data_IF_030908282651
#
_entry.id   IF_030908282651
#
_cell.length_a   1.000
_cell.length_b   1.000
_cell.length_c   1.000
_cell.angle_alpha   90.00
_cell.angle_beta   90.00
_cell.angle_gamma   90.00
#
_symmetry.space_group_name_H-M   'P 1'
#
loop_
_entity.id
_entity.type
_entity.pdbx_description
1 polymer ?
#
# COMPACT_ATOMS: atom_id res chain seq x y z
N UNK A 1 -7.90 -15.12 -2.57
CA UNK A 1 -6.61 -15.56 -1.94
C UNK A 1 -6.28 -16.18 -1.26
N UNK A 2 -5.01 -17.26 -1.31
CA UNK A 2 -4.38 -18.09 -0.39
C UNK A 2 -2.94 -17.53 -0.58
N UNK A 3 -2.12 -17.67 0.43
CA UNK A 3 -0.86 -17.75 0.40
C UNK A 3 -0.36 -19.09 -0.07
N UNK A 4 0.76 -19.33 -0.93
CA UNK A 4 1.20 -20.55 -0.86
C UNK A 4 2.23 -20.57 0.35
N UNK A 5 2.06 -21.65 1.34
CA UNK A 5 2.95 -22.35 1.81
C UNK A 5 4.60 -23.13 1.50
N UNK A 6 4.18 -23.49 0.47
CA UNK A 6 5.17 -24.59 -0.22
C UNK A 6 4.82 -24.81 -1.82
N UNK A 7 5.94 -24.34 -2.48
CA UNK A 7 6.08 -23.94 -3.74
C UNK A 7 5.87 -25.95 -4.34
N UNK A 8 6.33 -26.55 -3.62
CA UNK A 8 6.63 -27.77 -4.14
C UNK A 8 5.60 -28.71 -3.89
N UNK A 9 4.58 -28.08 -3.06
CA UNK A 9 3.47 -28.94 -2.48
C UNK A 9 1.98 -28.78 -3.05
N UNK A 10 1.75 -27.49 -4.20
CA UNK A 10 0.43 -26.96 -4.38
C UNK A 10 0.30 -26.35 -3.25
N UNK A 11 0.52 -26.01 -2.09
CA UNK A 11 -0.85 -25.89 -0.97
C UNK A 11 -1.08 -24.46 -0.68
N UNK A 12 -2.40 -24.18 -0.43
CA UNK A 12 -2.75 -22.88 0.04
C UNK A 12 -3.37 -22.90 1.71
N UNK A 13 -2.28 -22.08 2.63
CA UNK A 13 -2.49 -22.15 3.63
C UNK A 13 -3.83 -21.45 4.62
N UNK A 14 -3.76 -19.98 4.20
CA UNK A 14 -4.64 -19.22 4.98
C UNK A 14 -4.73 -18.08 3.65
N UNK A 15 -6.03 -17.43 4.00
CA UNK A 15 -6.43 -16.47 3.39
C UNK A 15 -5.72 -15.06 3.85
N UNK A 16 -4.42 -14.46 2.92
CA UNK A 16 -3.90 -13.26 3.65
C UNK A 16 -4.85 -12.36 2.59
N UNK A 17 -5.32 -11.19 3.60
CA UNK A 17 -6.10 -10.09 3.57
C UNK A 17 -5.53 -9.02 2.55
N UNK A 18 -4.29 -8.76 3.27
CA UNK A 18 -3.61 -7.46 2.56
C UNK A 18 -3.28 -8.16 0.92
N UNK A 19 -3.06 -9.03 0.48
CA UNK A 19 -2.47 -9.79 -0.86
C UNK A 19 -3.54 -9.79 -1.14
N UNK A 20 -5.13 -9.98 -1.27
CA UNK A 20 -6.80 -10.28 -1.39
C UNK A 20 -6.65 -8.95 -1.73
N UNK A 21 -6.88 -7.43 -1.11
CA UNK A 21 -7.22 -6.44 -0.73
C UNK A 21 -6.45 -5.66 -1.99
N UNK A 22 -5.43 -5.59 -2.15
CA UNK A 22 -4.44 -5.40 -3.24
C UNK A 22 -4.55 -5.80 -4.20
N UNK A 23 -4.98 -7.09 -4.57
CA UNK A 23 -5.34 -7.78 -6.02
C UNK A 23 -6.66 -7.03 -6.34
N UNK A 24 -7.87 -7.13 -5.32
CA UNK A 24 -8.68 -6.50 -5.60
C UNK A 24 -9.26 -4.73 -5.82
N UNK A 25 -8.28 -4.36 -5.54
CA UNK A 25 -7.55 -3.04 -6.07
C UNK A 25 -7.40 -2.82 -7.33
N UNK A 26 -6.47 -3.82 -7.66
CA UNK A 26 -5.57 -3.20 -8.94
C UNK A 26 -6.33 -4.48 -10.35
N UNK A 27 -7.14 -5.04 -9.89
CA UNK A 27 -8.43 -5.50 -10.94
C UNK A 27 -9.29 -4.55 -11.10
N UNK A 28 -9.79 -3.68 -10.39
CA UNK A 28 -11.13 -2.80 -10.05
C UNK A 28 -9.99 -1.86 -11.28
N UNK A 29 -9.47 -0.93 -10.73
CA UNK A 29 -8.00 -0.03 -11.69
C UNK A 29 -7.91 -0.54 -12.97
N UNK A 30 -7.32 -2.01 -13.78
CA UNK A 30 -7.40 -2.08 -14.64
C UNK A 30 -8.56 -2.50 -15.61
N UNK A 31 -9.88 -3.30 -14.75
CA UNK A 31 -11.14 -3.42 -15.51
C UNK A 31 -11.73 -1.43 -15.96
N UNK A 32 -11.50 -0.71 -15.17
CA UNK A 32 -11.91 0.74 -15.25
C UNK A 32 -10.95 1.17 -16.44
N UNK A 33 -9.46 0.84 -16.40
CA UNK A 33 -8.49 1.48 -17.27
C UNK A 33 -9.12 0.82 -18.70
N UNK A 34 -9.07 -0.55 -18.54
CA UNK A 34 -9.90 -1.50 -19.86
C UNK A 34 -11.09 -1.04 -20.54
N UNK A 35 -11.63 -0.25 -19.72
CA UNK A 35 -13.22 0.09 -20.02
C UNK A 35 -13.21 1.43 -20.83
N UNK A 36 -12.19 2.20 -20.50
CA UNK A 36 -12.13 3.35 -20.94
C UNK A 36 -11.25 3.37 -22.43
N UNK A 37 -10.30 2.53 -22.22
CA UNK A 37 -9.21 2.46 -23.59
C UNK A 37 -10.26 1.63 -24.75
N UNK A 38 -10.86 0.55 -23.94
CA UNK A 38 -11.60 -0.24 -25.18
C UNK A 38 -10.88 -1.45 -25.47
N UNK A 39 -11.36 -2.12 -26.54
CA UNK A 39 -10.39 -3.38 -27.15
C UNK A 39 -10.22 -4.58 -26.37
N UNK A 40 -10.77 -4.68 -25.02
CA UNK A 40 -9.94 -5.36 -24.14
C UNK A 40 -11.17 -6.41 -23.23
N UNK A 41 -11.62 -7.69 -23.20
CA UNK A 41 -12.25 -8.65 -22.67
C UNK A 41 -11.73 -8.68 -21.49
N UNK A 42 -12.92 -7.73 -20.61
CA UNK A 42 -12.59 -8.31 -18.49
C UNK A 42 -13.43 -8.98 -18.37
N UNK A 43 -14.15 -9.81 -19.25
CA UNK A 43 -15.49 -10.70 -18.45
C UNK A 43 -14.80 -11.65 -17.05
N UNK A 44 -13.77 -12.14 -17.34
CA UNK A 44 -12.76 -13.02 -16.35
C UNK A 44 -12.57 -12.13 -14.93
N UNK A 45 -11.71 -10.63 -15.51
CA UNK A 45 -11.39 -10.33 -14.32
C UNK A 45 -12.70 -9.28 -13.55
N UNK A 46 -13.46 -9.21 -14.48
CA UNK A 46 -15.03 -8.76 -13.64
C UNK A 46 -15.54 -10.12 -12.73
N UNK A 47 -15.65 -11.32 -13.34
CA UNK A 47 -16.17 -12.48 -12.29
C UNK A 47 -15.04 -12.48 -11.02
N UNK A 48 -13.78 -12.29 -11.46
CA UNK A 48 -13.05 -12.82 -10.33
C UNK A 48 -13.14 -11.52 -8.90
N UNK A 49 -13.44 -10.55 -9.48
CA UNK A 49 -13.74 -8.96 -9.02
C UNK A 49 -14.77 -8.72 -7.82
N UNK A 50 -15.96 -9.69 -8.54
CA UNK A 50 -17.22 -9.57 -8.29
C UNK A 50 -16.97 -10.92 -6.83
N UNK A 51 -16.47 -12.00 -7.33
CA UNK A 51 -16.62 -12.93 -6.02
C UNK A 51 -16.23 -12.59 -4.84
N UNK A 52 -14.42 -12.09 -5.20
CA UNK A 52 -13.73 -11.47 -4.55
C UNK A 52 -14.34 -10.57 -3.16
N UNK A 53 -15.12 -9.42 -3.94
CA UNK A 53 -15.79 -8.48 -3.34
C UNK A 53 -17.19 -8.96 -2.33
N UNK A 54 -17.58 -9.88 -3.33
CA UNK A 54 -19.07 -11.08 -1.99
C UNK A 54 -18.14 -11.70 -1.31
N UNK A 55 -16.94 -11.82 -0.83
CA UNK A 55 -16.51 -12.62 0.11
C UNK A 55 -15.77 -11.59 1.34
N UNK A 56 -15.34 -10.46 0.48
CA UNK A 56 -15.33 -9.56 2.02
C UNK A 56 -16.20 -8.81 2.02
N UNK A 57 -17.27 -8.74 1.53
CA UNK A 57 -18.28 -7.76 2.16
C UNK A 57 -19.23 -9.06 2.98
N UNK A 58 -19.81 -10.36 2.72
CA UNK A 58 -20.02 -10.90 3.36
C UNK A 58 -19.53 -11.11 4.75
N UNK A 59 -18.21 -11.16 4.90
CA UNK A 59 -17.08 -11.24 6.19
C UNK A 59 -17.20 -9.69 6.99
N UNK A 60 -17.15 -8.92 6.29
CA UNK A 60 -17.71 -7.29 6.97
C UNK A 60 -18.70 -7.11 7.69
N UNK A 61 -19.93 -8.23 6.36
CA UNK A 61 -21.33 -7.86 7.42
C UNK A 61 -21.31 -8.83 8.31
N UNK A 62 -20.36 -9.98 8.84
CA UNK A 62 -21.05 -10.74 9.60
C UNK A 62 -20.63 -9.85 11.11
N UNK A 63 -22.00 -10.18 12.23
CA UNK A 63 -21.92 -9.65 13.44
C UNK A 63 -20.24 -9.87 14.31
N UNK A 64 -19.96 -10.89 14.42
CA UNK A 64 -18.96 -11.24 14.89
C UNK A 64 -17.52 -10.85 14.18
N UNK A 65 -17.31 -9.43 13.02
CA UNK A 65 -16.48 -9.24 12.63
C UNK A 65 -16.04 -8.06 13.08
N UNK A 66 -14.72 -8.06 14.33
CA UNK A 66 -14.50 -7.24 14.96
C UNK A 66 -12.67 -7.90 15.07
N UNK A 67 -12.04 -7.16 13.84
CA UNK A 67 -10.18 -7.64 13.40
C UNK A 67 -9.57 -7.04 14.01
N UNK A 68 -8.88 -7.90 14.95
CA UNK A 68 -7.47 -6.87 15.36
C UNK A 68 -6.31 -6.22 15.19
N UNK A 69 -6.01 -7.17 13.63
CA UNK A 69 -5.24 -6.30 12.56
C UNK A 69 -5.83 -5.05 11.48
N UNK A 70 -4.60 -4.33 11.10
CA UNK A 70 -5.14 -3.31 10.06
C UNK A 70 -5.52 -4.22 8.43
N UNK A 71 -4.38 -5.36 8.44
CA UNK A 71 -4.76 -6.08 7.07
C UNK A 71 -6.28 -6.17 6.49
N UNK A 72 -7.34 -6.09 6.81
CA UNK A 72 -8.84 -5.88 6.56
C UNK A 72 -9.16 -4.52 5.99
N UNK A 73 -8.22 -4.00 6.33
CA UNK A 73 -8.35 -2.31 6.18
C UNK A 73 -8.77 -2.49 4.52
N UNK A 74 -7.77 -2.94 3.69
CA UNK A 74 -7.30 -3.16 2.46
C UNK A 74 -8.77 -3.54 1.95
N UNK A 75 -9.81 -3.74 2.35
CA UNK A 75 -10.77 -4.21 1.49
C UNK A 75 -11.58 -3.24 1.49
N UNK A 76 -11.48 -1.65 1.84
CA UNK A 76 -12.02 -0.62 1.88
C UNK A 76 -11.91 -0.25 0.36
N UNK A 77 -11.24 0.34 0.02
CA UNK A 77 -10.95 1.03 -1.25
C UNK A 77 -11.33 0.12 -2.61
N UNK A 78 -11.43 -0.99 -2.65
CA UNK A 78 -11.84 -2.04 -3.58
C UNK A 78 -13.06 -2.39 -3.83
N UNK A 79 -13.57 -2.70 -2.64
CA UNK A 79 -15.28 -2.59 -1.94
C UNK A 79 -15.76 -1.50 -2.93
N UNK A 80 -15.35 -0.05 -2.04
CA UNK A 80 -15.99 0.96 -3.24
C UNK A 80 -15.80 1.42 -4.47
N UNK A 81 -14.69 0.94 -4.93
CA UNK A 81 -14.16 0.70 -6.77
C UNK A 81 -15.27 -0.12 -7.06
N UNK A 82 -15.47 -1.31 -6.95
CA UNK A 82 -16.44 -2.29 -7.35
C UNK A 82 -18.03 -2.00 -7.20
N UNK A 83 -18.15 -1.34 -6.07
CA UNK A 83 -19.43 -0.56 -5.44
C UNK A 83 -19.64 0.25 -7.18
N UNK A 84 -18.78 1.32 -7.37
CA UNK A 84 -19.44 1.99 -8.85
C UNK A 84 -18.81 1.26 -9.94
N UNK A 85 -18.17 0.49 -9.89
CA UNK A 85 -18.03 -0.81 -11.23
C UNK A 85 -19.36 -1.20 -11.96
N UNK A 86 -19.86 -1.69 -10.62
CA UNK A 86 -20.92 -2.69 -10.50
C UNK A 86 -22.50 -2.11 -10.49
N UNK A 87 -22.43 -1.27 -9.55
CA UNK A 87 -23.53 -0.91 -8.83
C UNK A 87 -23.96 -1.25 -7.87
N UNK A 88 -22.72 -1.65 -6.83
CA UNK A 88 -23.44 -2.63 -5.69
C UNK A 88 -23.56 -2.33 -4.73
N UNK A 89 -24.59 -1.55 -4.30
CA UNK A 89 -24.93 -1.09 -2.78
C UNK A 89 -24.15 -1.89 -1.60
N UNK A 90 -24.45 -3.23 -1.64
CA UNK A 90 -23.93 -3.99 -0.39
C UNK A 90 -21.63 -4.05 -0.46
N UNK A 91 -21.76 -3.66 -1.32
CA UNK A 91 -20.47 -3.48 -1.33
C UNK A 91 -19.68 -1.69 -0.95
N UNK A 92 -20.59 -1.02 -1.06
CA UNK A 92 -20.38 0.03 -0.44
C UNK A 92 -20.65 -0.02 0.93
N UNK A 93 -21.60 -0.10 1.64
CA UNK A 93 -22.32 -0.42 2.86
C UNK A 93 -20.85 -1.80 3.74
N UNK A 94 -20.16 -2.44 3.06
CA UNK A 94 -19.47 -3.30 3.69
C UNK A 94 -17.85 -2.05 3.70
N UNK A 95 -17.61 -1.28 2.86
CA UNK A 95 -16.89 -0.75 2.71
C UNK A 95 -16.74 0.90 3.78
N UNK A 96 -17.99 0.93 3.92
CA UNK A 96 -18.16 2.05 4.91
C UNK A 96 -18.12 1.36 6.12
N UNK A 97 -18.80 0.50 6.58
CA UNK A 97 -18.48 -0.07 8.00
C UNK A 97 -17.25 -1.03 8.35
N UNK A 98 -16.54 -1.47 7.39
CA UNK A 98 -14.93 -1.41 7.46
C UNK A 98 -14.32 -0.26 8.16
N UNK A 99 -14.59 1.09 7.19
CA UNK A 99 -14.06 2.30 7.57
C UNK A 99 -14.03 2.61 8.74
N UNK A 100 -15.70 2.44 8.86
CA UNK A 100 -16.21 3.02 10.58
C UNK A 100 -15.38 2.42 11.96
N UNK A 101 -14.83 0.98 11.68
CA UNK A 101 -14.60 0.44 12.11
C UNK A 101 -13.08 0.72 12.70
N UNK A 102 -11.97 1.27 11.38
CA UNK A 102 -10.87 1.48 11.32
C UNK A 102 -10.92 3.11 12.07
N UNK A 103 -11.70 3.54 11.45
CA UNK A 103 -11.52 4.85 12.17
C UNK A 103 -11.70 5.20 13.39
N UNK A 104 -12.82 4.49 14.16
CA UNK A 104 -12.67 4.53 15.75
C UNK A 104 -11.94 3.91 16.68
N UNK A 105 -10.91 3.14 15.70
CA UNK A 105 -9.57 2.20 15.96
C UNK A 105 -8.71 3.46 16.25
N UNK A 106 -7.98 4.16 15.29
CA UNK A 106 -7.54 4.84 14.81
C UNK A 106 -7.18 6.12 15.61
N UNK A 107 -9.07 6.84 15.75
CA UNK A 107 -8.94 8.30 16.35
C UNK A 107 -8.90 8.45 17.83
N UNK A 108 -9.44 7.34 18.55
CA UNK A 108 -9.87 6.96 20.38
C UNK A 108 -8.50 6.51 20.47
N UNK A 109 -7.32 5.66 20.17
CA UNK A 109 -6.15 5.54 20.70
C UNK A 109 -5.99 4.28 21.86
N UNK A 110 -7.75 3.83 21.35
CA UNK A 110 -8.08 3.35 22.94
C UNK A 110 -7.33 1.59 23.01
N UNK A 111 -7.18 1.05 21.45
CA UNK A 111 -5.96 0.31 20.77
C UNK A 111 -5.21 1.08 19.40
N UNK A 112 -4.20 0.50 20.46
CA UNK A 112 -2.91 1.72 19.35
C UNK A 112 -2.22 0.68 18.36
N UNK A 113 -3.44 -0.25 17.78
CA UNK A 113 -2.59 -1.52 16.70
C UNK A 113 -3.10 -1.33 15.31
N UNK A 114 -2.34 -0.48 14.49
CA UNK A 114 -2.29 -0.10 13.68
C UNK A 114 -1.35 -1.54 12.55
N UNK A 115 -1.40 -2.47 12.79
CA UNK A 115 -0.26 -3.22 12.45
C UNK A 115 -1.21 -4.72 11.81
N UNK A 116 -0.16 -5.28 12.00
CA UNK A 116 -0.20 -7.01 11.93
C UNK A 116 -0.39 -7.52 10.56
N UNK A 117 -0.21 -6.28 9.67
CA UNK A 117 -0.65 -6.80 8.20
C UNK A 117 0.79 -8.07 7.66
N UNK A 118 1.93 -7.53 7.40
CA UNK A 118 2.66 -8.73 6.79
C UNK A 118 3.51 -9.23 7.59
N UNK A 119 4.83 -7.83 8.10
CA UNK A 119 6.00 -8.19 8.61
C UNK A 119 6.41 -7.54 10.03
N UNK A 120 5.28 -7.01 10.30
CA UNK A 120 5.08 -6.94 11.74
C UNK A 120 3.87 -7.41 12.70
N UNK A 121 4.31 -7.56 14.06
CA UNK A 121 3.52 -7.73 15.08
C UNK A 121 2.67 -6.06 15.74
N UNK A 122 3.40 -5.42 15.66
CA UNK A 122 3.34 -4.20 15.94
C UNK A 122 2.69 -3.22 14.78
N UNK A 123 2.30 -2.34 15.50
CA UNK A 123 2.11 -1.02 14.58
C UNK A 123 3.21 -0.92 13.21
N UNK A 124 2.57 -0.74 11.59
CA UNK A 124 3.59 -0.43 10.59
C UNK A 124 2.59 0.14 9.87
N UNK A 125 3.47 0.73 8.75
CA UNK A 125 2.91 1.54 7.61
C UNK A 125 1.82 1.57 6.72
N UNK A 126 2.10 -0.25 6.54
CA UNK A 126 0.96 -0.50 5.21
C UNK A 126 -0.70 -0.46 6.27
N UNK A 127 -0.63 -0.91 7.14
CA UNK A 127 -1.67 -0.67 8.01
C UNK A 127 -2.18 0.57 7.81
N UNK A 128 -1.24 1.77 8.00
CA UNK A 128 -2.08 3.38 8.18
C UNK A 128 -2.33 3.66 6.87
N UNK A 129 -1.29 2.98 5.97
CA UNK A 129 -1.69 3.23 4.08
C UNK A 129 -2.84 2.57 3.54
N UNK A 130 -3.14 1.32 4.33
CA UNK A 130 -4.71 0.83 3.61
C UNK A 130 -5.71 1.76 4.27
N UNK A 131 -5.66 2.20 5.89
CA UNK A 131 -6.74 3.21 6.12
C UNK A 131 -6.73 4.67 5.51
N UNK A 132 -5.63 5.12 5.52
CA UNK A 132 -5.42 6.44 4.25
C UNK A 132 -6.14 6.66 2.84
N UNK A 133 -5.91 4.83 2.32
CA UNK A 133 -6.24 4.55 1.08
C UNK A 133 -8.05 4.56 0.98
N UNK A 134 -8.06 3.94 1.87
CA UNK A 134 -9.58 3.64 2.16
C UNK A 134 -10.89 4.56 2.66
N UNK A 135 -10.05 5.82 3.31
CA UNK A 135 -10.70 7.21 4.10
C UNK A 135 -10.32 7.75 2.86
N UNK A 136 -9.85 8.00 2.09
CA UNK A 136 -9.62 8.96 0.84
C UNK A 136 -10.49 8.70 -0.04
N UNK A 137 -10.81 7.02 -0.62
CA UNK A 137 -11.59 6.74 -1.11
C UNK A 137 -13.28 6.54 -0.99
N UNK A 138 -13.27 6.67 0.49
CA UNK A 138 -14.97 7.19 0.73
C UNK A 138 -14.97 8.67 0.86
N UNK A 139 -14.30 9.89 1.00
CA UNK A 139 -14.02 10.75 1.08
C UNK A 139 -14.47 11.26 -0.68
N UNK A 140 -13.93 10.67 -1.65
CA UNK A 140 -14.35 10.59 -2.73
C UNK A 140 -15.69 10.39 -3.74
N UNK A 141 -15.96 9.16 -2.80
CA UNK A 141 -17.31 8.43 -3.15
C UNK A 141 -18.36 9.28 -1.90
N UNK A 142 -18.26 9.88 -1.82
CA UNK A 142 -19.57 10.40 -0.57
C UNK A 142 -19.24 12.14 -0.74
N UNK A 143 -18.18 12.38 -0.58
CA UNK A 143 -17.68 13.91 -0.42
C UNK A 143 -18.07 14.74 1.46
N UNK A 144 -17.90 13.53 2.18
CA UNK A 144 -18.23 13.63 3.49
C UNK A 144 -17.09 14.22 3.73
N UNK A 145 -16.96 15.58 4.44
CA UNK A 145 -15.58 16.28 4.89
C UNK A 145 -15.06 15.50 6.04
N UNK A 146 -15.46 14.71 7.55
CA UNK A 146 -15.20 13.63 7.84
C UNK A 146 -13.93 12.52 7.63
N UNK A 147 -14.53 12.35 6.27
CA UNK A 147 -13.59 11.33 5.38
C UNK A 147 -12.05 12.22 5.06
N UNK A 148 -12.46 12.75 4.80
CA UNK A 148 -10.96 13.81 4.75
C UNK A 148 -10.47 13.88 5.42
N UNK A 149 -10.79 14.23 6.48
CA UNK A 149 -10.06 14.69 8.13
C UNK A 149 -9.72 13.15 8.34
N UNK A 150 -9.88 12.63 8.62
CA UNK A 150 -9.78 10.48 8.75
C UNK A 150 -8.69 10.51 7.63
N UNK A 151 -8.89 10.50 6.31
CA UNK A 151 -7.61 10.32 5.35
C UNK A 151 -6.18 11.38 5.68
N UNK A 152 -6.55 12.76 6.07
CA UNK A 152 -5.55 13.07 6.38
C UNK A 152 -4.49 12.67 7.91
N UNK A 153 -5.38 12.43 8.72
CA UNK A 153 -4.76 11.74 9.95
C UNK A 153 -3.74 10.55 9.40
N UNK A 154 -5.16 9.76 8.85
CA UNK A 154 -3.87 8.26 8.48
C UNK A 154 -3.01 8.87 7.52
N UNK A 155 -3.05 9.32 6.82
CA UNK A 155 -1.63 9.96 5.81
C UNK A 155 -0.52 10.48 7.05
N UNK A 156 -0.61 11.54 8.10
CA UNK A 156 0.41 11.50 8.86
C UNK A 156 0.71 10.42 9.16
N UNK A 157 0.14 9.89 9.55
CA UNK A 157 0.37 8.39 10.20
C UNK A 157 1.54 7.30 9.14
N UNK A 158 0.91 7.52 7.84
CA UNK A 158 1.63 7.15 6.85
C UNK A 158 3.31 7.95 6.64
N UNK A 159 3.24 9.50 6.95
CA UNK A 159 4.40 9.77 7.10
C UNK A 159 5.56 9.79 7.82
N UNK A 160 4.94 9.75 9.21
CA UNK A 160 5.69 9.16 10.43
C UNK A 160 6.78 8.12 9.82
N UNK A 161 6.96 7.24 8.95
CA UNK A 161 7.61 6.18 8.45
C UNK A 161 8.50 6.45 7.29
N UNK A 162 8.17 8.20 7.01
CA UNK A 162 8.25 8.19 5.40
C UNK A 162 9.91 9.36 6.02
N UNK A 163 11.20 8.85 5.20
CA UNK A 163 12.63 9.48 5.37
C UNK A 163 12.50 10.67 5.10
N UNK A 164 12.62 11.47 5.30
CA UNK A 164 12.51 12.73 5.00
C UNK A 164 14.22 13.68 4.49
N UNK A 165 15.35 13.41 5.04
CA UNK A 165 16.77 13.69 5.04
C UNK A 165 17.22 12.41 4.19
N UNK A 166 18.30 12.78 3.44
CA UNK A 166 19.46 11.43 3.13
C UNK A 166 19.89 11.06 4.45
N UNK A 167 19.75 9.31 4.13
CA UNK A 167 20.95 9.28 5.30
C UNK A 167 21.79 8.78 4.34
N UNK A 168 22.67 8.44 5.44
CA UNK A 168 24.54 8.35 4.76
C UNK A 168 24.22 6.80 4.77
N UNK A 169 24.23 6.61 3.22
CA UNK A 169 24.69 4.98 3.27
C UNK A 169 25.84 4.47 3.46
N UNK A 170 26.07 3.42 4.39
CA UNK A 170 27.40 2.45 4.10
C UNK A 170 27.81 2.44 3.17
N UNK A 171 29.39 2.07 2.93
CA UNK A 171 29.78 1.89 1.71
C UNK A 171 29.25 0.22 0.97
N UNK A 172 28.89 0.62 -0.17
CA UNK A 172 28.92 -0.14 -1.14
C UNK A 172 27.85 0.06 -2.37
N UNK A 173 27.03 -0.98 -2.88
CA UNK A 173 26.78 -0.70 -4.03
C UNK A 173 25.66 0.64 -4.37
N UNK A 174 24.83 1.15 -3.32
CA UNK A 174 23.65 2.10 -3.40
C UNK A 174 24.81 3.38 -2.84
N UNK A 175 25.62 3.34 -2.31
CA UNK A 175 26.55 4.45 -1.83
C UNK A 175 27.40 4.89 -3.18
N UNK A 176 27.92 3.80 -3.74
CA UNK A 176 29.05 3.75 -4.84
C UNK A 176 27.58 4.96 -6.11
N UNK A 177 26.52 4.55 -6.21
CA UNK A 177 25.50 5.21 -6.69
C UNK A 177 25.08 6.49 -6.65
N UNK A 178 25.64 6.69 -5.70
CA UNK A 178 24.72 8.61 -4.92
C UNK A 178 23.40 7.93 -5.11
N UNK A 179 22.92 7.10 -4.64
CA UNK A 179 21.29 6.83 -4.20
C UNK A 179 20.61 7.62 -3.25
N UNK A 180 19.42 8.41 -3.09
CA UNK A 180 19.45 9.18 -2.20
C UNK A 180 17.82 8.75 -1.19
N UNK A 181 17.86 8.76 -0.08
CA UNK A 181 16.90 7.95 0.54
C UNK A 181 15.59 8.52 0.97
N UNK A 182 15.61 10.29 0.51
CA UNK A 182 14.15 11.15 0.68
C UNK A 182 13.12 10.19 0.20
N UNK A 183 11.95 10.57 0.91
CA UNK A 183 11.24 9.35 0.31
C UNK A 183 11.22 7.93 0.32
N UNK A 184 11.68 7.37 0.77
CA UNK A 184 11.60 6.21 1.15
C UNK A 184 11.07 5.76 2.57
N UNK A 185 10.76 4.44 2.69
CA UNK A 185 9.60 4.46 4.05
C UNK A 185 10.42 3.47 4.76
N UNK A 186 10.33 3.39 6.08
CA UNK A 186 10.80 2.45 7.02
C UNK A 186 9.40 1.31 7.15
N UNK A 187 9.56 -0.30 7.59
CA UNK A 187 8.02 -0.48 7.97
C UNK A 187 7.29 -0.57 8.85
N UNK A 188 8.69 -0.30 9.88
CA UNK A 188 7.76 -0.33 11.75
C UNK A 188 8.52 0.01 12.52
N UNK A 189 8.56 0.68 13.18
CA UNK A 189 9.76 0.50 14.60
C UNK A 189 10.78 -0.80 15.00
N UNK A 190 9.75 -1.70 14.41
CA UNK A 190 10.52 -2.87 15.18
C UNK A 190 11.39 -3.58 13.55
N UNK A 191 10.62 -3.13 12.85
CA UNK A 191 11.30 -3.50 11.03
C UNK A 191 11.92 -2.29 10.30
N UNK A 192 13.20 -2.14 11.05
CA UNK A 192 14.22 -0.97 10.62
C UNK A 192 14.98 -0.91 9.22
N UNK A 193 14.14 -1.65 8.46
CA UNK A 193 14.72 -1.74 7.37
C UNK A 193 14.02 -0.99 6.33
N UNK A 194 14.42 0.00 5.35
CA UNK A 194 14.15 1.02 4.20
C UNK A 194 13.86 0.48 3.22
N UNK A 195 12.29 0.69 2.86
CA UNK A 195 11.95 0.14 1.29
C UNK A 195 11.36 1.49 0.89
N UNK A 196 10.76 1.07 -0.82
CA UNK A 196 10.49 2.42 -1.74
C UNK A 196 9.23 1.94 -1.70
N UNK A 197 8.27 1.31 -0.67
CA UNK A 197 6.45 1.54 -0.72
C UNK A 197 6.26 2.79 -0.30
N UNK A 198 6.68 3.66 -0.44
CA UNK A 198 6.30 5.08 -0.87
C UNK A 198 5.45 5.61 -1.56
N UNK A 199 6.26 4.54 -2.87
CA UNK A 199 5.60 4.55 -4.07
C UNK A 199 4.07 4.74 -4.57
N UNK A 200 3.58 3.46 -3.41
CA UNK A 200 1.94 2.66 -2.89
C UNK A 200 0.94 4.36 -2.98
N UNK A 201 1.34 4.76 -2.51
CA UNK A 201 0.87 6.46 -1.97
C UNK A 201 1.11 7.35 -2.15
N UNK A 202 1.94 7.50 -2.89
CA UNK A 202 2.62 8.53 -3.60
C UNK A 202 1.02 9.12 -4.06
N UNK A 203 0.73 8.60 -5.13
CA UNK A 203 -0.45 9.22 -5.79
C UNK A 203 -1.66 9.62 -5.01
N UNK A 204 -2.14 8.68 -4.00
CA UNK A 204 -3.17 8.94 -2.99
C UNK A 204 -2.77 10.24 -2.18
N UNK A 205 -1.46 10.19 -2.11
CA UNK A 205 -0.57 11.56 -1.43
C UNK A 205 -0.76 13.10 -1.95
N UNK A 206 -0.88 12.92 -3.36
CA UNK A 206 -0.74 14.07 -4.05
C UNK A 206 -2.33 14.41 -4.22
N UNK A 207 -3.45 13.67 -4.61
CA UNK A 207 -4.82 13.85 -4.51
C UNK A 207 -5.03 14.22 -2.82
N UNK A 208 -4.93 13.86 -2.00
CA UNK A 208 -4.51 14.49 -0.63
C UNK A 208 -4.72 15.89 -0.53
N UNK A 209 -3.36 16.25 -1.25
CA UNK A 209 -2.94 17.45 -1.31
C UNK A 209 -4.14 18.27 -2.03
N UNK A 210 -4.05 18.14 -3.39
CA UNK A 210 -5.21 18.34 -4.22
C UNK A 210 -6.64 19.01 -3.43
N UNK A 211 -6.79 18.00 -2.95
CA UNK A 211 -8.21 17.92 -1.56
C UNK A 211 -8.32 19.28 -0.80
N UNK A 212 -6.65 19.55 0.21
CA UNK A 212 -6.72 20.08 1.15
C UNK A 212 -6.11 21.46 0.58
N UNK A 213 -5.82 21.65 -0.83
CA UNK A 213 -4.90 22.58 -1.26
C UNK A 213 -3.36 22.80 -0.20
N UNK A 214 -3.13 21.70 -0.28
CA UNK A 214 -1.73 21.44 0.29
C UNK A 214 -0.54 21.52 -0.90
N UNK A 215 0.38 22.22 -1.12
CA UNK A 215 1.50 21.95 -2.38
C UNK A 215 2.39 21.21 -1.56
N UNK A 216 2.45 20.97 -0.69
CA UNK A 216 3.74 20.82 -0.03
C UNK A 216 3.47 18.89 0.09
N UNK A 217 2.51 18.61 0.27
CA UNK A 217 2.01 17.28 0.47
C UNK A 217 1.98 16.68 -1.10
N UNK A 218 1.95 17.48 -1.81
CA UNK A 218 1.84 17.64 -3.64
C UNK A 218 3.46 17.18 -4.24
N UNK A 219 3.86 18.12 -3.58
CA UNK A 219 5.45 17.87 -3.75
C UNK A 219 6.31 16.76 -3.40
N UNK A 220 5.71 16.31 -2.29
CA UNK A 220 5.97 15.48 -1.19
C UNK A 220 6.14 13.94 -2.21
N UNK A 221 4.97 13.98 -2.25
CA UNK A 221 3.94 12.71 -3.16
C UNK A 221 5.32 12.65 -4.32
N UNK A 222 5.69 13.96 -5.31
CA UNK A 222 6.25 13.81 -6.15
C UNK A 222 7.67 12.98 -6.08
N UNK A 223 8.53 13.66 -4.96
CA UNK A 223 9.55 13.31 -4.48
C UNK A 223 9.73 11.65 -4.27
N UNK A 224 8.71 11.46 -3.23
CA UNK A 224 8.50 10.02 -3.19
C UNK A 224 8.56 8.68 -3.99
N UNK A 225 7.39 9.34 -5.52
CA UNK A 225 7.25 8.92 -6.37
C UNK A 225 9.03 8.77 -7.15
N UNK A 226 9.78 9.64 -7.43
CA UNK A 226 10.87 9.50 -8.07
C UNK A 226 11.66 8.99 -7.45
N UNK A 227 12.02 9.54 -5.88
CA UNK A 227 13.13 8.47 -5.22
C UNK A 227 13.25 7.09 -5.10
N UNK A 228 11.48 6.63 -5.10
CA UNK A 228 11.60 5.22 -4.99
C UNK A 228 11.79 4.51 -6.46
N UNK A 229 11.65 5.55 -7.61
CA UNK A 229 12.17 4.72 -8.73
C UNK A 229 14.12 4.29 -8.87
N UNK A 230 14.68 4.87 -7.90
CA UNK A 230 16.05 4.78 -7.35
C UNK A 230 16.52 3.14 -7.83
N UNK A 231 15.57 2.57 -7.68
CA UNK A 231 15.92 1.04 -7.04
C UNK A 231 14.87 0.19 -8.10
N UNK A 232 14.54 1.09 -9.37
CA UNK A 232 14.91 -0.07 -10.30
C UNK A 232 15.86 -0.35 -10.57
N UNK A 233 15.98 -1.82 -10.54
CA UNK A 233 17.50 -1.99 -11.22
C UNK A 233 18.23 -1.76 -12.83
N UNK A 234 18.78 -1.04 -12.85
CA UNK A 234 19.59 -0.47 -14.19
C UNK A 234 20.60 -0.62 -14.84
N UNK A 235 20.98 -2.06 -13.39
CA UNK A 235 22.38 -3.13 -13.65
C UNK A 235 21.78 -4.58 -13.17
N UNK A 236 21.22 -5.06 -12.98
CA UNK A 236 20.18 -5.99 -13.16
C UNK A 236 20.14 -6.87 -14.68
N UNK A 237 20.17 -7.88 -14.47
CA UNK A 237 19.92 -9.08 -15.35
C UNK A 237 18.51 -9.07 -15.92
N UNK A 238 17.42 -8.78 -15.13
CA UNK A 238 16.33 -9.51 -15.61
C UNK A 238 15.46 -8.00 -15.49
N UNK A 239 15.91 -6.80 -15.01
CA UNK A 239 15.03 -5.67 -15.10
C UNK A 239 14.34 -5.65 -13.33
N UNK A 240 14.91 -6.36 -12.59
CA UNK A 240 14.50 -6.84 -11.65
C UNK A 240 14.82 -5.05 -10.35
N UNK A 241 13.67 -5.29 -9.76
CA UNK A 241 14.18 -3.78 -8.53
C UNK A 241 14.83 -4.83 -7.48
N UNK A 242 15.47 -3.80 -6.59
CA UNK A 242 16.03 -3.96 -5.28
C UNK A 242 15.02 -2.82 -4.49
N UNK A 243 13.97 -3.74 -3.69
CA UNK A 243 12.59 -3.27 -2.36
C UNK A 243 13.27 -2.71 -1.44
N UNK A 244 13.75 -3.32 -0.71
CA UNK A 244 14.32 -3.03 0.27
C UNK A 244 15.83 -3.18 0.76
N UNK A 245 16.42 -2.43 1.59
CA UNK A 245 17.96 -1.80 2.13
C UNK A 245 17.43 -2.04 3.78
N UNK A 246 18.32 -2.99 4.33
CA UNK A 246 18.41 -3.00 5.66
C UNK A 246 19.03 -1.96 6.22
N UNK A 247 18.85 -0.86 7.36
CA UNK A 247 19.92 -0.67 7.92
C UNK A 247 19.67 -0.20 9.35
N UNK A 248 20.77 -0.91 9.95
CA UNK A 248 21.06 -0.95 11.50
C UNK A 248 21.92 0.10 11.96
N UNK A 249 21.41 0.54 13.19
CA UNK A 249 22.28 1.46 13.36
C UNK A 249 23.44 0.78 14.53
N UNK A 250 23.09 -0.39 14.52
CA UNK A 250 24.22 -1.05 14.71
C UNK A 250 23.98 -2.03 13.92
N UNK A 251 25.06 -2.93 13.78
CA UNK A 251 24.91 -3.92 12.93
C UNK A 251 26.40 -4.77 12.64
N UNK A 252 26.46 -6.18 12.90
CA UNK A 252 27.47 -7.42 12.50
C UNK A 252 26.74 -7.18 10.94
N UNK A 253 27.31 -7.44 9.94
CA UNK A 253 27.37 -7.15 8.58
C UNK A 253 27.32 -8.59 8.15
N UNK A 254 27.99 -9.17 9.10
CA UNK A 254 28.09 -11.16 9.00
C UNK A 254 27.03 -11.47 8.79
N UNK A 255 26.01 -10.96 9.07
CA UNK A 255 24.47 -12.04 10.00
C UNK A 255 23.30 -11.74 9.45
N UNK A 256 23.20 -12.01 7.84
CA UNK A 256 22.55 -11.53 6.90
C UNK A 256 20.79 -12.54 7.34
N UNK A 257 20.62 -13.15 8.23
CA UNK A 257 20.08 -13.81 9.02
C UNK A 257 19.10 -12.98 10.24
N UNK A 258 20.04 -11.61 10.76
CA UNK A 258 19.60 -11.16 11.66
C UNK A 258 19.16 -9.74 10.57
N UNK A 259 18.20 -9.47 9.63
CA UNK A 259 18.07 -7.80 9.28
C UNK A 259 18.50 -6.61 10.40
N UNK A 260 18.14 -7.07 11.19
CA UNK A 260 18.29 -6.13 12.37
C UNK A 260 20.04 -5.66 12.79
N UNK A 261 20.84 -4.76 12.16
CA UNK A 261 22.30 -4.21 12.36
C UNK A 261 22.87 -4.46 11.14
N UNK A 262 22.45 -4.54 10.21
CA UNK A 262 23.35 -4.58 9.01
C UNK A 262 23.13 -3.97 7.81
N UNK A 263 23.90 -3.66 6.38
CA UNK A 263 23.08 -2.91 5.41
C UNK A 263 23.27 -4.63 4.81
N UNK A 264 21.88 -4.79 3.84
CA UNK A 264 22.01 -5.66 3.07
C UNK A 264 21.37 -5.14 2.33
N UNK A 265 21.54 -5.60 0.61
CA UNK A 265 20.96 -5.38 -0.81
C UNK A 265 19.73 -6.33 -0.77
N UNK A 266 18.56 -6.84 -0.29
CA UNK A 266 17.99 -7.97 -0.75
C UNK A 266 17.00 -7.46 -0.98
N UNK A 267 16.01 -8.17 -2.09
CA UNK A 267 14.70 -8.42 -2.87
C UNK A 267 14.91 -7.67 -3.92
N UNK A 268 14.82 -8.43 -4.98
CA UNK A 268 14.53 -8.13 -6.30
C UNK A 268 13.30 -9.09 -6.37
N UNK A 269 11.95 -7.86 -6.52
CA UNK A 269 10.79 -9.02 -6.75
C UNK A 269 10.05 -7.84 -8.17
N UNK A 270 9.30 -8.51 -8.42
CA UNK A 270 8.24 -8.03 -9.34
C UNK A 270 7.69 -7.12 -8.88
N UNK A 271 6.69 -7.31 -7.51
CA UNK A 271 5.69 -6.52 -6.92
C UNK A 271 6.09 -5.03 -6.76
N UNK A 272 7.31 -4.36 -6.75
CA UNK A 272 7.99 -3.51 -6.48
C UNK A 272 7.28 -2.81 -7.91
N UNK A 273 7.83 -3.51 -9.44
CA UNK A 273 7.22 -3.04 -10.56
C UNK A 273 6.02 -2.92 -10.78
N UNK A 274 5.31 -3.62 -10.32
CA UNK A 274 3.99 -3.35 -10.35
C UNK A 274 2.98 -2.52 -9.61
N UNK A 275 3.59 -1.99 -8.69
CA UNK A 275 3.61 -1.11 -7.54
C UNK A 275 3.76 0.15 -7.95
N UNK A 276 4.75 0.24 -8.86
CA UNK A 276 5.13 2.13 -9.86
C UNK A 276 4.15 1.62 -11.15
N UNK A 277 3.61 0.56 -11.62
CA UNK A 277 3.04 0.59 -12.94
C UNK A 277 1.12 1.13 -12.16
N UNK A 278 1.05 0.62 -11.03
CA UNK A 278 -0.08 1.31 -10.58
C UNK A 278 -0.19 2.50 -10.22
N UNK A 279 1.32 2.86 -9.60
CA UNK A 279 1.44 4.80 -9.13
C UNK A 279 1.19 5.08 -10.77
N UNK A 280 1.58 4.97 -11.63
CA UNK A 280 1.69 5.44 -13.11
C UNK A 280 0.31 5.61 -13.33
N UNK A 281 -0.04 4.31 -13.57
CA UNK A 281 -1.96 4.43 -14.10
C UNK A 281 -2.46 5.79 -13.31
N UNK A 282 -2.41 5.50 -11.99
CA UNK A 282 -3.82 6.70 -11.41
C UNK A 282 -2.60 7.97 -11.08
N UNK A 283 -1.39 8.53 -11.49
CA UNK A 283 -1.05 9.60 -11.99
C UNK A 283 -1.60 10.23 -13.67
N UNK A 284 -1.77 8.87 -14.83
CA UNK A 284 -1.83 9.21 -15.99
C UNK A 284 -3.38 9.48 -15.62
N UNK A 285 -4.27 8.77 -14.64
CA UNK A 285 -5.85 9.39 -14.37
C UNK A 285 -6.02 10.39 -14.45
N UNK A 286 -4.97 11.01 -13.29
CA UNK A 286 -5.10 12.25 -12.70
C UNK A 286 -4.62 13.56 -13.86
N UNK A 287 -4.15 12.90 -15.08
CA UNK A 287 -3.30 13.79 -15.73
C UNK A 287 -2.21 14.52 -15.21
N UNK A 288 -1.29 13.61 -14.14
CA UNK A 288 -0.18 14.33 -13.35
C UNK A 288 0.84 13.38 -13.79
N UNK A 289 1.86 14.72 -14.28
CA UNK A 289 3.46 13.86 -14.55
C UNK A 289 3.98 13.66 -13.38
N UNK A 290 4.17 12.84 -12.21
CA UNK A 290 4.97 12.81 -11.09
C UNK A 290 6.52 13.30 -11.59
#
# INVERSE_FOLDING_TARGET
FRVRDDVSSQCWSSPDQVSMGQAMYNFALAIRSARRTGGYDTARWEAFLRRACDFAARRVADTAWHPRSTAEAFFIAPLLAAAVLFGCVRNATAAARAADHYAARHLSMDEPYWGGTLDASGEDKEGAWAAFQGFLALYEHTRDAEWLRRAQHAADVCLSYTVVWDIPLPAGRLADRGLRTRGWTSVSPQNQHLDVYGVLYAPELYRLGTYTNDENLQSLARVMYRSCGQLIDPWGRQGEQIQQTNFAQRGDLSDVTQFRGGYAEGWTVFWITAHFLHAAAKCDEMGVRP
#
